data_IF_047774355932
#
_entry.id   IF_047774355932
#
_cell.length_a   1.000
_cell.length_b   1.000
_cell.length_c   1.000
_cell.angle_alpha   90.00
_cell.angle_beta   90.00
_cell.angle_gamma   90.00
#
_symmetry.space_group_name_H-M   'P 1'
#
loop_
_entity.id
_entity.type
_entity.pdbx_description
1 polymer ?
#
# COMPACT_ATOMS: atom_id res chain seq x y z
N UNK A 1 -10.19 -23.12 -6.61
CA UNK A 1 -9.52 -22.10 -6.78
C UNK A 1 -8.73 -22.04 -6.22
N UNK A 2 -7.35 -22.19 -6.49
CA UNK A 2 -6.13 -21.96 -5.95
C UNK A 2 -5.88 -20.80 -5.65
N UNK A 3 -5.95 -19.98 -4.54
CA UNK A 3 -5.92 -18.84 -3.96
C UNK A 3 -4.56 -19.13 -4.03
N UNK A 4 -3.38 -18.52 -4.33
CA UNK A 4 -1.68 -18.97 -4.75
C UNK A 4 -1.36 -17.58 -3.48
N UNK A 5 -1.57 -17.94 -2.02
CA UNK A 5 -1.27 -17.11 -0.81
C UNK A 5 0.39 -16.89 -0.96
N UNK A 6 1.61 -16.86 -1.94
CA UNK A 6 2.93 -16.41 -1.86
C UNK A 6 2.65 -14.95 -2.08
N UNK A 7 2.60 -14.81 -0.43
CA UNK A 7 2.85 -13.30 -0.05
C UNK A 7 4.30 -13.53 -0.30
N UNK A 8 5.14 -13.63 -1.40
CA UNK A 8 6.55 -13.76 -1.57
C UNK A 8 7.38 -12.39 -1.06
N UNK A 9 8.27 -13.42 0.00
CA UNK A 9 9.04 -12.39 1.22
C UNK A 9 10.32 -11.60 0.26
N UNK A 10 10.10 -11.75 -1.36
CA UNK A 10 11.01 -11.17 -2.21
C UNK A 10 10.59 -9.93 -2.63
N UNK A 11 8.94 -9.94 -2.20
CA UNK A 11 8.53 -8.69 -2.98
C UNK A 11 8.95 -7.13 -2.73
N UNK A 12 9.81 -6.61 -3.58
CA UNK A 12 11.03 -5.38 -2.60
C UNK A 12 9.60 -4.06 -3.87
N UNK A 13 8.58 -4.29 -4.19
CA UNK A 13 8.40 -3.24 -4.43
C UNK A 13 6.62 -3.44 -4.42
N UNK A 14 5.45 -2.71 -4.55
CA UNK A 14 4.20 -2.61 -4.67
C UNK A 14 3.70 -1.98 -5.75
N UNK A 15 2.40 -1.99 -6.79
CA UNK A 15 1.97 -0.88 -7.56
C UNK A 15 0.73 -0.05 -6.19
N UNK A 16 0.80 0.80 -7.52
CA UNK A 16 -1.00 1.37 -6.33
C UNK A 16 -1.77 0.43 -6.44
N UNK A 17 -2.35 -0.27 -7.10
CA UNK A 17 -3.45 -1.21 -7.42
C UNK A 17 -3.03 -2.51 -6.03
N UNK A 18 -1.91 -3.35 -6.10
CA UNK A 18 -1.53 -3.97 -5.05
C UNK A 18 -1.55 -3.85 -3.66
N UNK A 19 -1.37 -2.52 -3.46
CA UNK A 19 -1.29 -1.58 -2.37
C UNK A 19 -2.82 -1.72 -2.00
N UNK A 20 -3.57 -1.38 -2.75
CA UNK A 20 -5.28 -1.52 -2.14
C UNK A 20 -5.77 -2.73 -2.13
N UNK A 21 -5.67 -3.64 -2.76
CA UNK A 21 -6.11 -4.80 -2.57
C UNK A 21 -5.32 -5.56 -1.17
N UNK A 22 -4.10 -5.04 -0.72
CA UNK A 22 -3.33 -5.50 0.83
C UNK A 22 -4.04 -4.52 1.52
N UNK A 23 -3.90 -3.44 2.06
CA UNK A 23 -5.19 -2.23 2.56
C UNK A 23 -6.21 -2.29 2.92
N UNK A 24 -7.09 -3.35 1.88
CA UNK A 24 -8.34 -2.65 1.98
C UNK A 24 -9.17 -1.25 1.46
N UNK A 25 -8.04 -0.46 1.10
CA UNK A 25 -8.07 0.76 0.39
C UNK A 25 -8.69 1.03 -0.74
N UNK A 26 -9.10 2.15 -1.43
CA UNK A 26 -9.42 2.39 -2.74
C UNK A 26 -7.76 3.02 -3.04
N UNK A 27 -7.70 2.86 -4.43
CA UNK A 27 -6.57 3.44 -5.04
C UNK A 27 -6.52 4.88 -5.47
N UNK A 28 -8.04 4.99 -5.59
CA UNK A 28 -7.74 6.64 -5.62
C UNK A 28 -7.30 7.56 -3.64
N UNK A 29 -7.62 6.85 -2.81
CA UNK A 29 -7.17 7.16 -1.45
C UNK A 29 -5.99 7.00 -1.32
N UNK A 30 -4.95 5.77 -1.52
CA UNK A 30 -3.80 5.79 -1.62
C UNK A 30 -2.80 7.01 -2.69
N UNK A 31 -3.57 7.22 -4.04
CA UNK A 31 -3.54 8.49 -4.72
C UNK A 31 -2.83 9.67 -4.22
N UNK A 32 -4.17 9.57 -3.45
CA UNK A 32 -4.56 11.01 -2.72
C UNK A 32 -3.57 11.29 -1.48
N UNK A 33 -3.13 10.31 -0.98
CA UNK A 33 -2.33 10.11 0.45
C UNK A 33 -0.89 9.94 -0.21
N UNK A 34 -0.49 9.67 -1.20
CA UNK A 34 0.46 9.90 -2.22
C UNK A 34 0.51 11.66 -2.07
N UNK A 35 -0.33 11.97 -2.75
CA UNK A 35 -0.02 13.65 -3.18
C UNK A 35 0.09 14.25 -2.04
N UNK A 36 -0.78 14.02 -0.46
CA UNK A 36 -0.26 14.53 0.28
C UNK A 36 0.97 14.29 1.37
N UNK A 37 1.87 13.81 0.77
CA UNK A 37 2.94 13.34 1.26
C UNK A 37 3.15 12.25 2.83
N UNK A 38 1.88 11.65 2.51
CA UNK A 38 1.64 10.50 3.70
C UNK A 38 2.18 9.26 3.14
N UNK A 39 2.57 8.83 2.16
CA UNK A 39 3.11 8.11 1.38
C UNK A 39 3.94 8.02 0.19
N UNK A 40 5.28 7.88 0.88
CA UNK A 40 5.82 8.04 -0.20
C UNK A 40 6.17 6.88 -1.33
N UNK A 41 6.48 7.61 -2.73
CA UNK A 41 6.58 6.31 -3.69
C UNK A 41 7.77 7.23 -5.04
N UNK A 42 8.22 6.32 -5.67
CA UNK A 42 8.75 6.30 -6.32
C UNK A 42 8.09 6.45 -8.48
N UNK A 43 8.63 7.10 -9.14
CA UNK A 43 8.49 6.61 -10.52
C UNK A 43 9.32 5.75 -11.35
N UNK A 44 9.02 4.68 -11.47
CA UNK A 44 9.82 3.80 -12.67
C UNK A 44 8.96 3.62 -13.51
N UNK A 45 9.62 4.48 -14.82
CA UNK A 45 9.00 4.37 -15.84
C UNK A 45 8.01 5.76 -16.11
N UNK A 46 6.96 4.43 -16.91
CA UNK A 46 5.62 5.32 -16.55
C UNK A 46 5.01 4.91 -15.64
N UNK A 47 5.44 3.81 -15.06
CA UNK A 47 4.41 3.38 -13.58
C UNK A 47 5.06 4.28 -12.21
N UNK A 48 4.12 4.14 -11.11
CA UNK A 48 4.33 4.42 -9.53
C UNK A 48 4.33 3.31 -8.97
N UNK A 49 5.72 3.31 -8.05
CA UNK A 49 5.89 2.04 -7.27
C UNK A 49 6.12 2.40 -5.79
N UNK A 50 5.82 1.73 -4.83
CA UNK A 50 5.95 2.21 -2.93
C UNK A 50 6.71 0.85 -2.97
N UNK A 51 8.04 1.48 -2.02
CA UNK A 51 8.76 0.26 -1.58
C UNK A 51 7.92 -0.47 -0.43
N UNK A 52 8.46 -1.85 -0.36
CA UNK A 52 7.71 -2.53 0.52
C UNK A 52 8.12 -2.02 2.20
N UNK A 53 9.46 -1.47 2.35
CA UNK A 53 9.16 -0.82 3.73
C UNK A 53 8.43 -0.13 4.09
N UNK A 54 7.86 0.92 2.94
CA UNK A 54 7.44 1.86 2.95
C UNK A 54 5.66 1.54 2.57
N UNK A 55 5.42 0.65 2.44
CA UNK A 55 4.01 0.38 2.13
C UNK A 55 3.62 -0.37 3.59
N UNK A 56 4.87 -1.01 4.41
CA UNK A 56 4.22 -1.84 5.53
C UNK A 56 4.20 -1.09 6.33
N UNK A 57 5.13 0.05 6.56
CA UNK A 57 4.94 1.63 7.64
C UNK A 57 3.30 2.10 7.26
N UNK A 58 3.22 1.90 6.02
CA UNK A 58 1.77 2.84 5.94
C UNK A 58 0.89 2.18 6.28
N UNK A 59 0.35 0.61 6.32
CA UNK A 59 -0.28 -0.01 6.69
C UNK A 59 -0.35 -0.44 7.96
N UNK A 60 0.68 -0.27 8.70
CA UNK A 60 0.61 -0.18 10.21
C UNK A 60 0.30 1.17 10.77
N UNK A 61 0.39 2.79 9.55
CA UNK A 61 0.05 3.52 10.55
C UNK A 61 -1.84 3.59 10.28
N UNK A 62 -2.12 3.04 9.00
CA UNK A 62 -3.37 3.46 8.63
C UNK A 62 -4.19 2.02 9.82
N UNK A 63 -3.93 0.84 9.75
CA UNK A 63 -4.33 0.11 10.75
C UNK A 63 -4.76 0.65 12.21
N UNK A 64 -4.27 1.82 12.34
CA UNK A 64 -4.24 2.34 13.89
C UNK A 64 -5.38 3.42 13.59
N UNK A 65 -5.94 3.15 13.03
CA UNK A 65 -7.13 4.06 12.96
C UNK A 65 -8.65 3.49 12.88
N UNK A 66 -8.47 2.26 13.11
CA UNK A 66 -9.83 1.21 13.46
C UNK A 66 -9.64 1.66 14.84
N UNK A 67 -10.76 2.45 15.43
CA UNK A 67 -11.78 1.69 16.23
C UNK A 67 -11.49 1.94 17.51
N UNK A 68 -11.14 3.05 18.28
CA UNK A 68 -11.14 3.33 19.79
C UNK A 68 -12.67 4.67 19.62
N UNK A 69 -13.60 4.02 19.60
CA UNK A 69 -14.33 5.08 20.27
C UNK A 69 -15.80 4.39 20.70
N UNK A 70 -16.30 4.44 21.36
CA UNK A 70 -16.87 3.94 22.93
C UNK A 70 -18.28 3.46 22.00
#
# INVERSE_FOLDING_TARGET
>A
MYMDNHITTEKLAYSIEELATLSTLSAPKIRKDIRNGKLASMKKGSRRIILREEAMRYLSTDDGEKGSDK
#
